data_IF_482367553636
#
_entry.id   IF_482367553636
#
_cell.length_a   1.000
_cell.length_b   1.000
_cell.length_c   1.000
_cell.angle_alpha   90.00
_cell.angle_beta   90.00
_cell.angle_gamma   90.00
#
_symmetry.space_group_name_H-M   'P 1'
#
loop_
_entity.id
_entity.type
_entity.pdbx_description
1 polymer ?
#
# COMPACT_ATOMS: atom_id res chain seq x y z
N UNK A 1 -5.13 -1.25 12.98
CA UNK A 1 -5.01 0.30 12.98
C UNK A 1 -3.91 0.48 11.92
N UNK A 2 -4.18 0.19 10.23
CA UNK A 2 -3.87 0.78 9.31
C UNK A 2 -4.81 0.54 8.18
N UNK A 3 -4.38 0.89 7.22
CA UNK A 3 -5.00 1.25 5.85
C UNK A 3 -4.32 1.51 4.72
N UNK A 4 -4.30 0.48 3.62
CA UNK A 4 -3.03 0.65 2.67
C UNK A 4 -3.93 0.34 1.58
N UNK A 5 -4.19 1.02 0.10
CA UNK A 5 -4.53 0.86 -1.14
C UNK A 5 -3.56 0.64 -1.65
N UNK A 6 -4.15 -0.23 -3.33
CA UNK A 6 -2.89 0.01 -4.70
C UNK A 6 -3.77 -0.12 -5.30
N UNK A 7 -3.84 0.74 -6.72
CA UNK A 7 -4.70 0.37 -7.58
C UNK A 7 -3.52 -0.19 -8.97
N UNK A 8 -3.82 -1.06 -9.87
CA UNK A 8 -3.87 -1.04 -11.31
C UNK A 8 -4.26 -0.91 -12.33
N UNK A 9 -3.59 0.23 -12.97
CA UNK A 9 -4.60 0.80 -14.09
C UNK A 9 -3.74 0.50 -14.97
N UNK A 10 -4.75 0.65 -16.54
CA UNK A 10 -3.80 1.11 -17.76
C UNK A 10 -2.70 2.24 -17.88
N UNK A 11 -2.86 3.12 -17.23
CA UNK A 11 -2.25 4.21 -17.12
C UNK A 11 -1.22 4.51 -16.38
N UNK A 12 -1.38 3.20 -15.45
CA UNK A 12 -0.18 3.20 -14.01
C UNK A 12 -0.65 2.74 -12.52
N UNK A 13 0.31 3.15 -11.69
CA UNK A 13 -0.15 2.50 -10.05
C UNK A 13 -0.51 3.56 -9.58
N UNK A 14 -1.27 3.65 -8.71
CA UNK A 14 -1.57 4.87 -7.62
C UNK A 14 -1.82 3.65 -6.34
N UNK A 15 -1.03 3.97 -5.33
CA UNK A 15 -0.64 3.79 -3.81
C UNK A 15 -1.04 4.72 -2.71
N UNK A 16 -1.60 4.81 -2.13
CA UNK A 16 -2.27 5.78 -0.77
C UNK A 16 -1.90 4.76 0.47
N UNK A 17 -1.04 5.17 1.65
CA UNK A 17 -0.96 4.69 2.77
C UNK A 17 -1.54 5.49 3.64
N UNK A 18 -2.45 5.06 4.72
CA UNK A 18 -2.18 5.68 6.20
C UNK A 18 -0.74 6.18 7.04
N UNK A 19 -0.89 6.63 8.57
CA UNK A 19 0.75 6.67 9.18
C UNK A 19 -0.01 6.07 10.66
N UNK A 20 -1.33 6.15 10.86
CA UNK A 20 -1.56 5.92 12.48
C UNK A 20 -1.05 4.19 12.56
N UNK A 21 -0.29 4.03 13.73
CA UNK A 21 0.29 3.36 13.73
C UNK A 21 0.18 2.33 15.38
N UNK A 22 -0.03 1.06 16.10
CA UNK A 22 0.08 0.75 17.24
C UNK A 22 1.47 -0.19 17.28
N UNK A 23 1.88 0.84 18.40
CA UNK A 23 3.44 0.37 19.11
C UNK A 23 3.68 -0.07 19.72
N UNK A 24 2.53 -0.72 20.68
CA UNK A 24 2.40 -1.29 22.16
C UNK A 24 0.73 -1.03 22.92
N UNK A 25 0.96 -1.37 23.86
CA UNK A 25 0.12 -0.72 24.84
C UNK A 25 -0.27 0.45 24.82
N UNK A 26 -1.37 1.29 24.92
CA UNK A 26 -0.78 2.89 25.32
C UNK A 26 -0.15 3.81 23.86
N UNK A 27 0.27 3.01 23.40
CA UNK A 27 1.80 3.75 22.16
C UNK A 27 0.84 3.65 21.08
N UNK A 28 0.27 5.10 20.69
CA UNK A 28 -0.34 5.27 19.23
C UNK A 28 0.77 6.26 18.63
N UNK A 29 1.13 5.89 17.47
CA UNK A 29 2.27 7.09 16.79
C UNK A 29 2.14 7.01 15.24
N UNK A 30 3.00 7.69 14.57
CA UNK A 30 3.01 8.00 13.39
C UNK A 30 4.22 7.38 12.55
N UNK A 31 3.88 5.94 11.93
CA UNK A 31 5.27 5.73 11.30
C UNK A 31 4.53 5.51 9.67
N UNK A 32 5.83 5.77 8.47
CA UNK A 32 5.50 5.83 7.66
C UNK A 32 4.73 4.28 7.43
N UNK A 33 4.34 3.50 6.21
CA UNK A 33 3.89 2.68 5.92
C UNK A 33 4.10 2.38 4.21
N UNK A 34 4.59 3.47 3.57
CA UNK A 34 4.99 3.05 2.46
C UNK A 34 6.85 3.66 2.18
N UNK A 35 7.14 2.49 1.51
CA UNK A 35 8.50 2.51 0.93
C UNK A 35 8.93 2.33 -0.16
N UNK A 36 10.00 3.14 -0.94
CA UNK A 36 10.29 2.64 -2.64
C UNK A 36 11.56 2.49 -2.91
N UNK A 37 12.08 1.82 -3.79
CA UNK A 37 13.31 1.32 -4.02
C UNK A 37 13.27 1.11 -5.97
N UNK A 38 13.95 2.19 -5.98
CA UNK A 38 14.33 2.36 -7.26
C UNK A 38 15.64 2.65 -7.56
N UNK A 39 15.75 2.03 -8.90
CA UNK A 39 16.89 2.54 -9.97
C UNK A 39 16.43 2.57 -10.95
N UNK A 40 16.48 4.25 -11.48
CA UNK A 40 16.22 5.05 -12.46
C UNK A 40 16.31 4.61 -13.71
N UNK A 41 14.85 4.42 -14.77
CA UNK A 41 15.18 3.69 -15.86
C UNK A 41 15.26 1.95 -16.05
N UNK A 42 15.56 1.34 -15.05
CA UNK A 42 15.76 -0.13 -14.42
C UNK A 42 14.47 -0.64 -14.28
N UNK A 43 14.24 -0.53 -13.02
CA UNK A 43 13.00 -0.66 -11.91
C UNK A 43 12.34 0.13 -10.90
N UNK A 44 11.62 -0.11 -10.85
CA UNK A 44 10.52 0.94 -9.96
C UNK A 44 9.46 -0.33 -8.57
N UNK A 45 9.94 -0.05 -7.45
CA UNK A 45 9.05 -1.03 -6.85
C UNK A 45 8.58 -0.33 -5.05
N UNK A 46 7.26 -0.24 -5.19
CA UNK A 46 6.73 0.29 -4.27
C UNK A 46 6.49 -0.71 -3.36
N UNK A 47 6.38 -0.32 -1.75
CA UNK A 47 5.82 -1.50 -0.55
C UNK A 47 5.34 -1.03 0.56
N UNK A 48 3.95 -1.34 0.53
CA UNK A 48 3.19 -1.03 1.74
C UNK A 48 3.15 -1.98 2.44
N UNK A 49 3.04 -1.17 4.33
CA UNK A 49 3.15 -2.43 5.19
C UNK A 49 1.85 -2.14 5.78
N UNK A 50 1.42 -3.75 6.52
CA UNK A 50 0.27 -3.60 7.12
C UNK A 50 0.46 -4.70 8.12
N UNK A 51 0.24 -4.58 9.66
CA UNK A 51 0.14 -5.40 11.21
C UNK A 51 1.42 -5.03 11.85
N UNK A 52 2.00 -6.18 12.33
CA UNK A 52 3.24 -6.19 13.07
C UNK A 52 4.29 -5.21 13.11
N UNK A 53 4.65 -3.88 13.52
CA UNK A 53 5.59 -3.16 13.29
C UNK A 53 7.18 -3.54 13.36
N UNK A 54 7.00 -4.15 14.18
CA UNK A 54 8.51 -5.13 14.64
C UNK A 54 9.13 -5.61 13.35
N UNK A 55 7.87 -6.99 12.71
CA UNK A 55 7.84 -7.70 11.51
C UNK A 55 8.09 -6.71 10.25
N UNK A 56 7.14 -5.89 9.77
CA UNK A 56 7.27 -4.89 8.79
C UNK A 56 8.17 -4.10 8.61
N UNK A 57 9.50 -3.51 10.13
CA UNK A 57 10.55 -2.37 10.00
C UNK A 57 11.56 -3.69 9.70
N UNK A 58 11.79 -5.30 10.35
CA UNK A 58 12.71 -5.84 10.12
C UNK A 58 12.86 -6.14 8.95
N UNK A 59 12.00 -6.32 8.32
CA UNK A 59 11.68 -6.77 7.03
C UNK A 59 11.99 -5.97 6.16
N UNK A 60 11.53 -4.43 5.70
CA UNK A 60 12.23 -3.63 5.10
C UNK A 60 13.60 -2.97 5.18
N UNK A 61 13.83 -2.95 6.80
CA UNK A 61 15.43 -2.88 6.62
C UNK A 61 16.55 -3.94 5.87
N UNK A 62 16.24 -5.22 6.37
CA UNK A 62 16.84 -6.21 5.27
C UNK A 62 16.73 -5.76 3.68
N UNK A 63 15.80 -5.74 3.47
CA UNK A 63 15.96 -5.41 1.74
C UNK A 63 16.35 -4.21 1.34
N UNK A 64 16.43 -3.12 2.37
CA UNK A 64 16.79 -1.79 1.93
C UNK A 64 18.56 -2.10 2.35
N UNK A 65 19.19 -2.98 3.09
CA UNK A 65 19.94 -3.26 3.40
C UNK A 65 20.80 -4.40 1.98
N UNK A 66 20.46 -4.98 1.98
CA UNK A 66 20.44 -5.91 0.47
C UNK A 66 20.62 -5.36 -0.81
N UNK A 67 19.77 -4.10 -1.14
CA UNK A 67 19.53 -3.19 -2.45
C UNK A 67 20.92 -2.11 -2.04
N UNK A 68 21.40 -1.73 -1.06
CA UNK A 68 22.29 -1.06 -0.96
C UNK A 68 23.74 -1.76 -0.84
N UNK A 69 23.56 -3.15 -0.74
CA UNK A 69 25.22 -3.87 -1.00
C UNK A 69 25.55 -3.89 -2.35
N UNK A 70 26.53 -3.56 -3.03
CA UNK A 70 26.84 -3.35 -4.31
C UNK A 70 27.30 -4.79 -4.76
N UNK A 71 27.90 -5.68 -3.94
CA UNK A 71 28.12 -7.46 -3.90
C UNK A 71 26.62 -8.30 -4.48
N UNK A 72 25.12 -7.61 -3.81
CA UNK A 72 23.99 -8.79 -3.65
C UNK A 72 24.18 -8.63 -5.32
N UNK A 73 23.46 -9.54 -5.47
CA UNK A 73 23.05 -10.21 -6.86
C UNK A 73 21.20 -10.47 -7.00
N UNK A 74 20.82 -10.52 -7.89
CA UNK A 74 18.91 -10.87 -8.01
C UNK A 74 18.33 -11.72 -7.27
N UNK A 75 19.62 -12.96 -6.38
CA UNK A 75 19.22 -13.63 -5.11
C UNK A 75 18.99 -12.45 -3.72
N UNK A 76 19.38 -11.76 -3.65
CA UNK A 76 19.81 -11.04 -2.22
C UNK A 76 18.87 -9.68 -2.52
N UNK A 77 18.80 -9.12 -3.78
CA UNK A 77 18.59 -7.50 -4.43
C UNK A 77 17.08 -7.72 -5.14
N UNK A 78 16.03 -7.26 -4.20
CA UNK A 78 14.97 -6.65 -5.21
C UNK A 78 15.15 -6.01 -6.45
N UNK A 79 15.93 -4.96 -6.07
CA UNK A 79 16.26 -3.83 -7.35
C UNK A 79 16.97 -5.22 -8.77
N UNK A 80 17.79 -6.09 -8.01
CA UNK A 80 18.60 -6.80 -9.09
C UNK A 80 17.68 -7.95 -9.62
N UNK A 81 16.57 -8.29 -9.20
CA UNK A 81 15.51 -9.52 -9.59
C UNK A 81 15.37 -9.67 -11.11
N UNK A 82 15.04 -10.21 -11.86
CA UNK A 82 14.96 -10.39 -13.28
C UNK A 82 13.18 -10.16 -13.50
N UNK A 83 12.92 -10.23 -12.89
CA UNK A 83 11.06 -10.32 -12.59
C UNK A 83 10.62 -9.54 -11.42
N UNK A 84 9.22 -8.88 -11.75
CA UNK A 84 8.53 -8.69 -10.66
C UNK A 84 7.45 -9.62 -10.05
N UNK A 85 7.87 -10.96 -10.47
CA UNK A 85 7.44 -12.17 -9.78
C UNK A 85 8.46 -12.63 -8.69
N UNK A 86 9.89 -12.48 -9.37
CA UNK A 86 10.70 -12.79 -8.44
C UNK A 86 11.28 -11.41 -7.17
N UNK A 87 10.70 -11.04 -7.88
CA UNK A 87 10.56 -9.47 -6.69
C UNK A 87 9.77 -10.25 -5.32
N UNK A 88 8.52 -9.88 -5.90
CA UNK A 88 7.70 -10.74 -4.87
C UNK A 88 7.92 -11.84 -4.61
N UNK A 89 8.47 -12.65 -4.41
CA UNK A 89 9.09 -14.28 -4.21
C UNK A 89 10.04 -13.71 -3.35
N UNK A 90 11.08 -12.77 -3.42
CA UNK A 90 11.97 -12.25 -2.21
C UNK A 90 11.44 -11.52 -1.04
N UNK A 91 10.75 -10.72 -1.54
CA UNK A 91 9.81 -9.78 -0.34
C UNK A 91 9.18 -10.95 0.30
N UNK A 92 8.50 -11.81 0.05
CA UNK A 92 7.25 -12.99 0.54
C UNK A 92 8.42 -13.78 1.21
N UNK A 93 9.55 -14.05 0.45
CA UNK A 93 10.39 -14.52 1.97
C UNK A 93 11.02 -14.11 2.86
N UNK A 94 11.94 -12.92 2.65
CA UNK A 94 11.76 -12.05 3.70
C UNK A 94 11.12 -11.93 4.70
N UNK A 95 10.07 -11.36 4.42
CA UNK A 95 8.83 -11.66 5.14
C UNK A 95 8.36 -12.36 6.26
N UNK A 96 8.29 -13.69 5.73
CA UNK A 96 7.96 -14.65 6.11
C UNK A 96 9.02 -15.42 7.13
N UNK A 97 10.65 -15.50 6.73
CA UNK A 97 11.76 -15.56 7.87
C UNK A 97 11.81 -14.53 8.68
N UNK A 98 11.42 -13.42 8.27
CA UNK A 98 11.52 -12.21 9.75
C UNK A 98 10.21 -12.72 10.51
N UNK A 99 9.12 -12.87 10.01
CA UNK A 99 7.96 -13.34 11.24
C UNK A 99 8.38 -14.58 11.99
N UNK A 100 8.61 -15.72 11.47
CA UNK A 100 9.10 -16.63 12.11
C UNK A 100 10.62 -16.44 13.21
N UNK A 101 11.24 -15.40 13.24
CA UNK A 101 12.43 -15.63 14.01
C UNK A 101 11.52 -14.43 14.99
N UNK A 102 10.94 -13.27 14.73
CA UNK A 102 10.06 -12.13 15.90
C UNK A 102 9.24 -13.65 16.91
N UNK A 103 8.03 -14.50 15.84
CA UNK A 103 7.66 -15.50 16.65
C UNK A 103 8.28 -16.51 17.09
N UNK A 104 9.08 -16.99 17.20
CA UNK A 104 10.04 -17.39 18.19
C UNK A 104 10.61 -17.02 19.10
N UNK A 105 10.66 -15.99 19.47
CA UNK A 105 11.17 -14.51 21.12
C UNK A 105 9.20 -14.51 21.87
N UNK A 106 8.58 -14.65 21.12
CA UNK A 106 7.76 -14.35 21.51
C UNK A 106 6.97 -15.68 21.98
N UNK A 107 7.10 -16.84 21.81
CA UNK A 107 6.66 -18.08 21.87
C UNK A 107 6.29 -18.12 24.15
N UNK A 108 7.02 -17.60 24.67
CA UNK A 108 6.58 -17.56 25.78
C UNK A 108 5.14 -16.33 26.44
N UNK A 109 5.43 -15.20 25.64
CA UNK A 109 4.11 -14.32 25.86
C UNK A 109 2.74 -14.57 25.30
N UNK A 110 3.06 -16.05 24.31
CA UNK A 110 1.56 -16.50 23.54
C UNK A 110 0.50 -15.28 22.54
N UNK A 111 1.58 -14.86 21.83
CA UNK A 111 1.35 -13.34 21.28
C UNK A 111 1.94 -13.92 19.98
N UNK A 112 0.96 -13.87 18.65
CA UNK A 112 0.95 -13.93 17.25
C UNK A 112 1.86 -12.37 16.77
N UNK A 113 2.84 -12.53 16.06
CA UNK A 113 2.94 -11.52 15.34
C UNK A 113 2.50 -11.51 13.70
N UNK A 114 1.80 -10.65 13.31
CA UNK A 114 1.23 -11.10 11.42
C UNK A 114 1.39 -9.94 10.57
N UNK A 115 1.95 -9.99 9.75
CA UNK A 115 2.15 -8.91 9.18
C UNK A 115 1.96 -9.45 7.18
N UNK A 116 1.53 -7.96 6.84
CA UNK A 116 1.09 -8.16 5.02
C UNK A 116 1.69 -7.43 4.27
N UNK A 117 2.03 -7.40 3.06
CA UNK A 117 2.12 -6.46 2.66
C UNK A 117 1.42 -6.61 1.00
N UNK A 118 2.08 -4.89 0.35
CA UNK A 118 1.20 -4.26 -0.74
C UNK A 118 2.44 -4.33 -1.59
N UNK A 119 2.69 -4.57 -2.41
CA UNK A 119 4.21 -4.73 -3.42
C UNK A 119 3.48 -4.18 -5.26
N UNK A 120 4.36 -3.45 -5.50
CA UNK A 120 3.98 -2.86 -6.69
C UNK A 120 5.50 -2.17 -7.54
N UNK A 121 4.80 -2.31 -8.84
CA UNK A 121 6.14 -1.94 -9.70
C UNK A 121 6.30 -2.24 -10.96
N UNK A 122 7.47 -1.86 -11.29
CA UNK A 122 7.84 -2.23 -13.47
C UNK A 122 9.24 -2.31 -12.78
N UNK A 123 10.02 -3.46 -14.03
CA UNK A 123 10.98 -3.42 -14.41
C UNK A 123 10.95 -2.80 -16.41
N UNK A 124 12.12 -2.51 -16.48
CA UNK A 124 12.43 -2.74 -17.96
C UNK A 124 11.91 -3.50 -18.81
N UNK A 125 11.44 -3.70 -19.79
CA UNK A 125 10.61 -4.63 -20.60
C UNK A 125 9.56 -5.70 -19.95
N UNK A 126 8.93 -5.03 -19.06
CA UNK A 126 7.85 -5.96 -18.19
C UNK A 126 6.98 -5.34 -17.82
N UNK A 127 5.68 -5.54 -18.01
CA UNK A 127 4.11 -4.82 -17.20
C UNK A 127 4.62 -4.31 -15.93
N UNK A 128 3.75 -3.24 -15.94
CA UNK A 128 3.10 -3.13 -14.34
C UNK A 128 2.62 -4.43 -13.65
N UNK A 129 3.00 -4.29 -12.19
CA UNK A 129 2.46 -5.31 -11.53
C UNK A 129 2.07 -5.24 -9.82
N UNK A 130 1.04 -5.57 -9.24
CA UNK A 130 0.64 -5.27 -7.81
C UNK A 130 0.31 -6.73 -7.12
N UNK A 131 1.04 -7.21 -6.34
CA UNK A 131 0.76 -8.03 -5.44
C UNK A 131 0.39 -7.97 -3.67
N UNK A 132 -0.24 -8.94 -3.28
CA UNK A 132 -0.98 -8.51 -2.30
C UNK A 132 -0.06 -9.53 -1.44
N UNK A 133 1.06 -9.51 -0.93
CA UNK A 133 2.26 -10.41 0.17
C UNK A 133 1.28 -11.54 1.40
N UNK A 134 0.78 -12.28 1.82
CA UNK A 134 0.21 -12.81 2.85
C UNK A 134 1.26 -12.96 4.30
N UNK A 135 1.04 -12.94 5.19
CA UNK A 135 2.30 -13.47 6.22
C UNK A 135 2.56 -14.79 5.95
N UNK A 136 2.37 -15.50 5.25
CA UNK A 136 3.38 -16.88 4.86
C UNK A 136 4.30 -16.72 4.26
N UNK A 137 4.39 -15.42 3.01
CA UNK A 137 5.03 -14.94 2.43
C UNK A 137 4.57 -15.39 1.20
N UNK A 138 3.72 -16.60 0.63
CA UNK A 138 2.99 -16.70 -0.65
C UNK A 138 2.12 -15.42 -0.94
N UNK A 139 1.37 -15.25 -2.14
CA UNK A 139 1.11 -13.62 -2.55
C UNK A 139 -0.05 -14.29 -3.56
N UNK A 140 -0.85 -13.06 -3.53
CA UNK A 140 -1.63 -13.00 -5.57
C UNK A 140 -1.39 -11.87 -5.86
N UNK A 141 -1.59 -12.08 -7.40
CA UNK A 141 -1.51 -10.64 -8.13
C UNK A 141 -3.03 -10.01 -8.51
N UNK A 142 -3.07 -8.77 -8.47
CA UNK A 142 -4.27 -8.23 -9.13
C UNK A 142 -4.00 -8.19 -10.45
N UNK A 143 -5.50 -8.63 -11.35
CA UNK A 143 -5.97 -8.65 -12.45
C UNK A 143 -6.65 -7.25 -13.02
N UNK A 144 -6.93 -7.60 -14.47
CA UNK A 144 -7.87 -6.50 -15.07
C UNK A 144 -9.52 -7.11 -14.13
N UNK A 145 -9.88 -8.10 -13.92
CA UNK A 145 -11.06 -8.11 -12.75
C UNK A 145 -10.68 -7.44 -11.82
N UNK A 146 -9.90 -7.45 -11.05
CA UNK A 146 -9.55 -7.66 -9.62
C UNK A 146 -8.25 -6.43 -9.62
N UNK A 147 -8.61 -4.95 -10.00
CA UNK A 147 -7.17 -4.13 -10.32
C UNK A 147 -7.03 -3.32 -9.37
N UNK A 148 -7.49 -4.01 -8.19
CA UNK A 148 -7.37 -3.22 -6.56
C UNK A 148 -6.81 -4.11 -5.61
N UNK A 149 -5.83 -3.80 -4.53
CA UNK A 149 -5.78 -4.66 -3.29
C UNK A 149 -5.73 -3.59 -2.30
N UNK A 150 -6.06 -4.23 -1.04
CA UNK A 150 -5.97 -3.37 0.08
C UNK A 150 -5.44 -4.14 1.44
N UNK A 151 -4.89 -3.72 2.22
CA UNK A 151 -4.57 -4.11 3.57
C UNK A 151 -4.85 -2.84 4.55
N UNK A 152 -5.05 -3.86 6.24
CA UNK A 152 -5.36 -3.46 7.00
C UNK A 152 -7.00 -3.21 7.08
N UNK A 153 -7.66 -2.30 7.85
CA UNK A 153 -8.72 -2.09 7.93
C UNK A 153 -9.75 -1.56 6.57
N UNK A 154 -9.44 -1.93 5.82
CA UNK A 154 -10.19 -1.63 4.28
C UNK A 154 -11.73 -1.47 4.28
N UNK A 155 -12.37 -2.38 5.14
CA UNK A 155 -13.95 -2.73 4.95
C UNK A 155 -14.92 -1.74 4.92
N UNK A 156 -14.13 0.12 5.14
CA UNK A 156 -14.98 1.29 5.10
C UNK A 156 -14.81 1.80 3.45
N UNK A 157 -13.21 1.65 3.36
CA UNK A 157 -13.06 2.43 1.86
C UNK A 157 -13.31 1.60 0.64
N UNK A 158 -13.76 -0.03 0.65
CA UNK A 158 -14.55 -1.11 -0.32
C UNK A 158 -14.95 -0.52 -1.28
N UNK A 159 -16.17 0.34 -0.70
CA UNK A 159 -17.80 0.64 -1.72
C UNK A 159 -17.35 1.31 -2.93
N UNK A 160 -16.64 2.36 -2.40
CA UNK A 160 -16.63 3.31 -3.69
C UNK A 160 -15.42 2.79 -4.61
N UNK A 161 -14.39 2.10 -4.22
CA UNK A 161 -13.19 1.61 -5.19
C UNK A 161 -14.19 0.37 -6.30
N UNK A 162 -15.22 -0.32 -5.81
CA UNK A 162 -16.64 -1.02 -6.38
C UNK A 162 -16.82 -0.58 -7.25
N UNK A 163 -17.22 0.68 -7.15
CA UNK A 163 -18.03 1.42 -7.68
C UNK A 163 -17.54 2.34 -9.34
N UNK A 164 -16.17 2.67 -9.25
CA UNK A 164 -15.48 3.40 -9.83
C UNK A 164 -14.32 3.47 -10.56
N UNK A 165 -13.45 2.00 -9.95
CA UNK A 165 -12.47 1.73 -10.72
C UNK A 165 -12.38 0.43 -11.51
N UNK A 166 -11.95 0.63 -12.82
CA UNK A 166 -11.82 0.07 -13.87
C UNK A 166 -10.23 0.23 -14.66
N UNK A 167 -9.99 -1.11 -15.30
CA UNK A 167 -8.44 -0.53 -15.97
C UNK A 167 -8.05 0.76 -16.45
N UNK A 168 -9.50 1.09 -17.67
CA UNK A 168 -9.05 2.17 -17.93
C UNK A 168 -9.53 3.62 -16.87
N UNK A 169 -9.98 3.24 -15.48
CA UNK A 169 -9.71 4.80 -14.93
C UNK A 169 -8.41 5.37 -15.03
N UNK A 170 -8.29 6.65 -14.88
CA UNK A 170 -7.48 7.74 -15.05
C UNK A 170 -6.69 7.52 -13.95
N UNK A 171 -5.23 7.90 -14.03
CA UNK A 171 -4.37 8.42 -12.74
C UNK A 171 -5.29 9.76 -11.44
N UNK A 172 -5.48 9.78 -12.29
CA UNK A 172 -6.37 11.88 -11.29
C UNK A 172 -7.67 11.03 -10.71
N UNK A 173 -8.65 10.41 -11.47
CA UNK A 173 -9.70 9.83 -11.13
C UNK A 173 -9.47 9.30 -9.72
N UNK A 174 -8.60 7.91 -9.92
CA UNK A 174 -8.16 6.51 -9.15
C UNK A 174 -7.38 7.22 -8.64
N UNK A 175 -6.45 8.78 -8.33
CA UNK A 175 -6.16 9.40 -6.98
C UNK A 175 -7.53 10.21 -6.13
N UNK A 176 -8.25 10.32 -6.93
CA UNK A 176 -9.51 11.11 -6.42
C UNK A 176 -9.90 9.69 -5.39
N UNK A 177 -10.59 8.52 -6.05
CA UNK A 177 -10.84 7.35 -5.54
C UNK A 177 -10.22 6.69 -4.11
N UNK A 178 -9.36 6.62 -4.47
CA UNK A 178 -8.23 6.33 -3.34
C UNK A 178 -8.33 6.99 -1.97
N UNK A 179 -8.22 8.50 -2.31
CA UNK A 179 -8.42 9.99 -1.04
C UNK A 179 -9.90 9.78 -0.82
N UNK A 180 -10.96 9.44 -1.17
CA UNK A 180 -12.10 9.34 -0.79
C UNK A 180 -12.70 8.13 0.12
N UNK A 181 -12.01 7.06 -0.78
CA UNK A 181 -12.10 5.40 0.44
C UNK A 181 -11.46 6.03 1.57
N UNK A 182 -10.17 6.33 1.18
CA UNK A 182 -9.69 7.13 2.92
C UNK A 182 -10.14 7.75 3.68
N UNK A 183 -11.12 8.88 3.41
CA UNK A 183 -12.17 9.73 3.92
C UNK A 183 -12.80 8.66 4.36
N UNK A 184 -13.52 8.07 3.68
CA UNK A 184 -14.69 7.00 4.61
C UNK A 184 -14.22 6.27 5.49
N UNK A 185 -12.68 5.59 5.22
CA UNK A 185 -12.43 4.60 6.35
C UNK A 185 -11.76 5.39 7.74
N UNK A 186 -11.36 7.10 7.60
CA UNK A 186 -11.00 7.99 8.35
C UNK A 186 -12.49 7.98 9.60
N UNK A 187 -13.73 8.56 8.98
CA UNK A 187 -14.44 8.78 9.32
C UNK A 187 -15.47 7.74 10.05
N UNK A 188 -14.84 6.41 9.85
CA UNK A 188 -15.23 4.88 10.54
C UNK A 188 -14.82 4.24 11.45
N UNK A 189 -13.08 4.86 11.54
CA UNK A 189 -12.37 3.60 12.17
C UNK A 189 -11.01 4.55 12.74
N UNK A 190 -11.29 5.12 14.12
CA UNK A 190 -10.03 5.66 14.62
C UNK A 190 -8.60 5.00 14.83
N UNK A 191 -8.92 3.85 14.28
CA UNK A 191 -7.84 3.47 13.88
C UNK A 191 -6.43 3.08 12.94
N UNK A 192 -7.25 3.96 11.93
CA UNK A 192 -6.58 4.23 10.63
C UNK A 192 -6.45 6.14 10.78
N UNK A 193 -5.30 6.76 10.52
CA UNK A 193 -5.26 8.49 10.59
C UNK A 193 -4.50 8.88 9.61
N UNK A 194 -4.23 9.85 9.96
CA UNK A 194 -3.13 11.04 9.02
C UNK A 194 -1.85 11.10 9.72
N UNK A 195 -0.91 11.87 9.43
CA UNK A 195 -0.74 11.78 7.57
C UNK A 195 -0.98 11.00 6.68
N UNK A 196 -1.32 10.98 5.29
CA UNK A 196 -1.31 10.07 4.20
C UNK A 196 0.12 10.62 3.36
N UNK A 197 0.48 9.34 2.97
CA UNK A 197 1.47 9.08 1.58
C UNK A 197 0.57 8.71 0.29
N UNK A 198 0.78 9.37 -0.57
CA UNK A 198 0.29 9.04 -1.75
C UNK A 198 1.40 8.82 -3.06
N UNK A 199 1.55 7.83 -3.61
CA UNK A 199 2.48 7.26 -4.82
C UNK A 199 2.10 7.27 -6.25
N UNK A 200 2.11 7.92 -7.18
CA UNK A 200 2.06 7.33 -8.57
C UNK A 200 2.88 7.10 -9.31
N UNK A 201 3.10 5.76 -10.15
CA UNK A 201 4.12 5.20 -10.67
C UNK A 201 3.20 5.44 -11.88
N UNK A 202 3.52 6.27 -13.54
CA UNK A 202 3.46 6.50 -14.68
C UNK A 202 3.55 4.84 -15.49
N UNK A 203 3.09 4.67 -16.26
CA UNK A 203 3.05 2.98 -17.09
C UNK A 203 4.12 3.75 -18.17
N UNK A 204 5.62 2.45 -17.86
CA UNK A 204 6.87 2.59 -18.91
C UNK A 204 7.58 4.34 -17.97
N UNK A 205 7.53 4.76 -16.53
CA UNK A 205 8.41 5.63 -16.36
C UNK A 205 9.69 4.71 -15.68
N UNK A 206 9.62 3.66 -15.23
CA UNK A 206 10.35 3.13 -14.59
C UNK A 206 11.53 4.10 -13.32
N UNK A 207 9.88 4.95 -12.88
CA UNK A 207 10.56 5.08 -11.53
C UNK A 207 9.48 6.07 -10.97
N UNK A 208 9.14 6.71 -9.43
CA UNK A 208 8.35 7.13 -9.34
C UNK A 208 8.06 8.51 -9.95
N UNK A 209 6.97 9.02 -10.62
CA UNK A 209 6.12 9.86 -11.22
C UNK A 209 5.95 10.67 -10.49
N UNK A 210 5.18 10.46 -8.69
CA UNK A 210 5.11 11.39 -8.17
C UNK A 210 5.20 11.11 -7.07
N UNK A 211 5.13 11.85 -6.06
CA UNK A 211 4.91 11.68 -4.40
C UNK A 211 4.27 12.52 -3.43
N UNK A 212 3.52 12.41 -2.63
CA UNK A 212 3.05 13.61 -1.75
C UNK A 212 2.62 12.95 -0.50
N UNK A 213 2.95 13.67 0.37
CA UNK A 213 2.43 13.42 1.81
C UNK A 213 1.35 14.67 2.11
N UNK A 214 0.56 14.04 2.53
CA UNK A 214 -0.74 14.69 2.97
C UNK A 214 -1.06 14.79 4.38
N UNK A 215 -0.73 16.35 5.20
CA UNK A 215 -1.05 16.52 5.92
C UNK A 215 -2.46 16.77 6.87
N UNK A 216 -2.97 16.50 8.30
CA UNK A 216 -3.80 15.99 8.74
C UNK A 216 -5.01 18.14 8.04
N UNK A 217 -4.09 19.08 8.65
CA UNK A 217 -4.76 20.20 7.79
C UNK A 217 -4.65 20.09 6.19
N UNK A 218 -3.97 19.25 5.34
CA UNK A 218 -4.19 19.38 4.37
C UNK A 218 -5.31 20.44 3.43
N UNK A 219 -5.33 21.31 3.06
CA UNK A 219 -6.47 22.51 2.50
C UNK A 219 -7.43 21.45 1.13
N UNK A 220 -6.07 20.91 0.47
CA UNK A 220 -6.80 20.66 -0.84
C UNK A 220 -7.62 19.18 -0.58
N UNK A 221 -7.30 18.15 0.67
CA UNK A 221 -8.02 17.22 0.94
C UNK A 221 -9.31 17.53 1.75
N UNK A 222 -9.19 18.55 2.53
CA UNK A 222 -10.28 19.09 3.35
C UNK A 222 -11.82 19.74 2.31
N UNK A 223 -11.31 20.24 1.65
CA UNK A 223 -12.19 20.77 0.02
C UNK A 223 -12.61 19.77 0.18
N UNK A 224 -11.80 18.55 -0.71
CA UNK A 224 -12.07 17.49 -1.47
C UNK A 224 -13.43 16.62 -0.32
N UNK A 225 -13.09 16.13 1.02
CA UNK A 225 -13.80 15.68 1.95
C UNK A 225 -15.15 16.18 2.02
N UNK A 226 -14.97 17.74 1.79
CA UNK A 226 -16.83 18.56 2.14
C UNK A 226 -17.35 18.37 0.96
N UNK A 227 -16.67 18.38 -0.20
CA UNK A 227 -17.34 18.36 -1.34
C UNK A 227 -18.08 16.99 -1.91
N UNK A 228 -17.49 15.86 -1.42
CA UNK A 228 -17.89 14.68 -1.67
C UNK A 228 -18.57 14.57 -0.52
N UNK A 229 -18.71 15.20 0.72
CA UNK A 229 -20.25 14.82 1.69
C UNK A 229 -21.21 15.64 1.06
N UNK A 230 -21.13 16.77 0.48
CA UNK A 230 -22.13 17.90 0.23
C UNK A 230 -22.53 16.97 -1.08
N UNK A 231 -22.33 16.26 -1.83
CA UNK A 231 -22.37 15.81 -2.94
C UNK A 231 -23.39 14.28 -2.30
N UNK A 232 -23.08 13.66 -1.61
CA UNK A 232 -23.46 12.86 -1.14
C UNK A 232 -24.61 12.80 -0.30
N UNK A 233 -25.06 13.64 0.57
CA UNK A 233 -26.49 14.68 0.65
C UNK A 233 -27.44 14.99 -0.55
N UNK A 234 -26.56 15.54 -0.92
CA UNK A 234 -27.19 16.14 -2.36
C UNK A 234 -28.53 15.06 -3.33
N UNK A 235 -27.44 14.01 -3.44
CA UNK A 235 -27.76 12.52 -4.25
C UNK A 235 -29.10 12.05 -3.06
N UNK A 236 -28.52 11.76 -2.10
CA UNK A 236 -29.68 11.13 -1.19
C UNK A 236 -31.01 11.90 -1.08
N UNK A 237 -31.25 12.96 -1.01
CA UNK A 237 -32.32 13.31 -1.62
C UNK A 237 -32.92 13.77 -2.74
N UNK A 238 -32.31 12.60 -3.46
CA UNK A 238 -32.94 12.47 -4.65
C UNK A 238 -33.34 11.00 -5.24
N UNK A 239 -33.38 10.45 -4.06
CA UNK A 239 -33.49 9.17 -3.95
C UNK A 239 -35.18 8.44 -3.47
N UNK A 240 -35.90 8.16 -4.26
CA UNK A 240 -37.14 7.66 -3.97
C UNK A 240 -36.95 7.07 -2.54
N UNK A 241 -38.05 7.09 -1.84
CA UNK A 241 -38.50 6.33 -0.54
C UNK A 241 -39.33 4.83 -1.57
N UNK A 242 -38.60 3.69 -0.77
CA UNK A 242 -39.22 2.01 -1.31
C UNK A 242 -40.65 2.09 -0.74
#
# INVERSE_FOLDING_TARGET
MTYCVGLLLNAGIVLLSDTRTNAGLDNIATYRKMYTFSEPGEKVVAIMTAGSLSVTQTTLARLAEAAEDPEADGTRSILKTPSMLKTAELIGKTLADVRAEVSDKMTRMKQSASASLIVAGQRRGGPMRLFLVYPEGNFIEATEDTPYLQIGEHKYGKPILDRVITPETSLADAEKAVLLSMDSTLRSNLSVGMPLDLTVIEAGALEVSRQRRIEAEDPGFTRMSRAWSDALRDAFQKIDPV
#
